data_IF_757713850711
#
_entry.id   IF_757713850711
#
_cell.length_a   1.000
_cell.length_b   1.000
_cell.length_c   1.000
_cell.angle_alpha   90.00
_cell.angle_beta   90.00
_cell.angle_gamma   90.00
#
_symmetry.space_group_name_H-M   'P 1'
#
loop_
_entity.id
_entity.type
_entity.pdbx_description
1 polymer ?
#
# COMPACT_ATOMS: atom_id res chain seq x y z
N UNK A 1 -19.63 40.56 -43.37
CA UNK A 1 -17.95 39.95 -43.60
C UNK A 1 -17.24 40.68 -43.05
N UNK A 2 -16.47 40.10 -41.85
CA UNK A 2 -15.72 38.74 -41.01
C UNK A 2 -15.73 39.33 -39.95
N UNK A 3 -16.21 38.48 -38.95
CA UNK A 3 -15.38 38.69 -38.11
C UNK A 3 -14.19 37.84 -36.94
N UNK A 4 -13.87 38.18 -37.22
CA UNK A 4 -12.40 37.88 -36.29
C UNK A 4 -12.63 36.95 -35.17
N UNK A 5 -12.32 35.68 -35.31
CA UNK A 5 -12.44 35.34 -33.40
C UNK A 5 -10.77 35.02 -33.27
N UNK A 6 -10.22 35.76 -32.39
CA UNK A 6 -8.85 35.49 -32.07
C UNK A 6 -9.06 34.42 -30.70
N UNK A 7 -8.47 32.79 -31.03
CA UNK A 7 -8.69 32.07 -30.37
C UNK A 7 -7.37 31.89 -29.02
N UNK A 8 -7.31 32.78 -28.11
CA UNK A 8 -6.01 32.98 -27.28
C UNK A 8 -6.38 31.46 -26.56
N UNK A 9 -5.02 30.72 -27.13
CA UNK A 9 -4.16 29.91 -26.75
C UNK A 9 -3.81 30.36 -25.33
N UNK A 10 -4.57 29.40 -24.09
CA UNK A 10 -3.65 29.41 -22.89
C UNK A 10 -3.12 28.27 -22.56
N UNK A 11 -1.45 28.05 -23.37
CA UNK A 11 -0.83 26.62 -22.39
C UNK A 11 -0.43 27.43 -20.77
N UNK A 12 -1.40 26.27 -20.40
CA UNK A 12 -0.75 25.85 -18.83
C UNK A 12 0.82 25.04 -19.04
N UNK A 13 1.55 25.54 -18.85
CA UNK A 13 2.51 25.21 -18.83
C UNK A 13 2.64 24.16 -17.14
N UNK A 14 2.24 23.26 -17.05
CA UNK A 14 2.87 22.67 -15.72
C UNK A 14 4.13 22.81 -15.57
N UNK A 15 4.49 23.76 -14.48
CA UNK A 15 5.79 24.00 -14.19
C UNK A 15 6.01 22.20 -13.25
N UNK A 16 6.83 21.36 -14.25
CA UNK A 16 7.28 20.29 -13.26
C UNK A 16 8.72 20.45 -11.92
N UNK A 17 7.77 20.71 -11.03
CA UNK A 17 8.64 20.97 -10.14
C UNK A 17 9.72 20.25 -9.04
N UNK A 18 10.74 19.59 -10.64
CA UNK A 18 11.78 18.29 -10.26
C UNK A 18 11.46 17.76 -8.70
N UNK A 19 10.52 17.34 -8.33
CA UNK A 19 10.35 16.34 -7.18
C UNK A 19 10.73 15.33 -7.70
N UNK A 20 10.79 13.94 -7.31
CA UNK A 20 10.31 12.94 -8.05
C UNK A 20 9.45 12.30 -7.25
N UNK A 21 8.91 12.69 -6.07
CA UNK A 21 8.33 12.15 -4.53
C UNK A 21 6.24 12.01 -5.53
N UNK A 22 6.52 12.90 -6.21
CA UNK A 22 5.42 13.22 -6.76
C UNK A 22 4.40 11.91 -7.73
N UNK A 23 3.69 10.98 -7.37
CA UNK A 23 2.64 10.00 -7.93
C UNK A 23 1.98 10.80 -9.07
N UNK A 24 2.06 10.84 -10.58
CA UNK A 24 1.06 11.47 -10.82
C UNK A 24 -0.42 11.47 -11.03
N UNK A 25 -0.73 12.61 -10.81
CA UNK A 25 -2.49 12.51 -10.58
C UNK A 25 -3.11 11.60 -11.83
N UNK A 26 -3.91 10.61 -10.74
CA UNK A 26 -4.78 9.75 -11.25
C UNK A 26 -4.42 8.57 -11.83
N UNK A 27 -2.86 8.03 -11.58
CA UNK A 27 -2.33 7.02 -12.09
C UNK A 27 -2.66 5.68 -10.65
N UNK A 28 -2.60 6.49 -9.30
CA UNK A 28 -2.60 5.03 -8.09
C UNK A 28 -3.95 5.74 -7.29
N UNK A 29 -4.95 4.48 -7.00
CA UNK A 29 -5.75 5.11 -5.86
C UNK A 29 -4.91 4.84 -4.38
N UNK A 30 -5.68 6.12 -3.83
CA UNK A 30 -4.82 6.52 -2.99
C UNK A 30 -5.55 7.16 -1.27
N UNK A 31 -7.59 7.17 -1.87
CA UNK A 31 -8.06 7.52 -0.65
C UNK A 31 -9.24 5.93 -0.85
N UNK A 32 -9.45 5.50 0.38
CA UNK A 32 -11.02 4.95 0.50
C UNK A 32 -12.12 5.70 -0.06
N UNK A 33 -13.04 4.85 -0.41
CA UNK A 33 -14.55 5.27 -1.14
C UNK A 33 -15.05 5.13 0.65
N UNK A 34 -15.67 4.23 1.42
CA UNK A 34 -16.04 3.62 2.04
C UNK A 34 -16.15 4.31 3.28
N UNK A 35 -17.28 5.41 3.45
CA UNK A 35 -17.47 6.24 5.09
C UNK A 35 -16.88 5.55 6.30
N UNK A 36 -16.44 6.17 6.88
CA UNK A 36 -16.08 5.80 8.44
C UNK A 36 -14.33 4.12 8.28
N UNK A 37 -13.99 4.35 7.22
CA UNK A 37 -13.16 3.27 7.00
C UNK A 37 -11.89 3.93 6.64
N UNK A 38 -10.65 3.53 7.08
CA UNK A 38 -9.52 3.53 6.98
C UNK A 38 -8.73 2.26 5.75
N UNK A 39 -7.60 2.39 5.37
CA UNK A 39 -6.39 1.09 5.17
C UNK A 39 -5.19 1.36 5.60
N UNK A 40 -5.06 0.16 6.67
CA UNK A 40 -3.59 0.28 7.12
C UNK A 40 -3.25 -0.40 5.81
N UNK A 41 -1.90 -0.01 5.85
CA UNK A 41 -1.07 -1.42 4.85
C UNK A 41 0.44 -1.32 4.92
N UNK A 42 0.97 -2.01 5.26
CA UNK A 42 2.21 -2.67 5.35
C UNK A 42 3.19 -3.61 4.19
N UNK A 43 4.10 -2.78 3.88
CA UNK A 43 5.21 -3.02 2.70
C UNK A 43 6.12 -4.16 2.78
N UNK A 44 6.71 -4.59 2.09
CA UNK A 44 8.16 -5.00 2.00
C UNK A 44 8.17 -6.86 2.76
N UNK A 45 7.03 -6.99 3.48
CA UNK A 45 6.85 -8.19 4.34
C UNK A 45 7.22 -9.23 3.30
N UNK A 46 7.22 -10.66 2.97
CA UNK A 46 6.85 -10.74 5.38
C UNK A 46 8.48 -10.82 5.63
N UNK A 47 8.98 -10.39 6.83
CA UNK A 47 9.72 -9.89 7.72
C UNK A 47 9.66 -9.93 9.17
N UNK A 48 10.41 -9.78 9.87
CA UNK A 48 10.37 -9.94 11.04
C UNK A 48 9.57 -9.55 12.05
N UNK A 49 8.64 -8.32 11.35
CA UNK A 49 7.51 -7.99 12.27
C UNK A 49 6.49 -8.46 11.97
N UNK A 50 6.35 -9.20 10.95
CA UNK A 50 4.65 -9.19 10.73
C UNK A 50 4.38 -10.38 11.10
N UNK A 51 4.72 -11.43 12.31
CA UNK A 51 4.33 -12.56 13.32
C UNK A 51 3.87 -11.43 14.50
N UNK A 52 4.64 -10.55 14.91
CA UNK A 52 4.26 -9.44 16.24
C UNK A 52 3.21 -8.81 15.83
N UNK A 53 3.16 -8.17 14.58
CA UNK A 53 1.58 -7.85 13.87
C UNK A 53 0.69 -8.30 13.42
N UNK A 54 0.96 -9.48 13.33
CA UNK A 54 -0.39 -10.36 13.55
C UNK A 54 -0.63 -10.86 15.04
N UNK A 55 -0.01 -10.85 15.78
CA UNK A 55 -0.48 -11.33 17.57
C UNK A 55 -0.90 -10.51 17.71
N UNK A 56 -0.43 -8.48 17.50
CA UNK A 56 -0.88 -7.94 18.01
C UNK A 56 -2.82 -7.81 17.67
N UNK A 57 -3.05 -8.18 16.15
CA UNK A 57 -4.16 -8.05 15.43
C UNK A 57 -4.66 -9.65 16.08
N UNK A 58 -4.17 -10.37 16.74
CA UNK A 58 -5.28 -11.47 17.48
C UNK A 58 -6.05 -10.96 18.87
N UNK A 59 -5.35 -9.61 19.79
CA UNK A 59 -5.72 -9.49 20.64
C UNK A 59 -7.53 -8.91 20.45
N UNK A 60 -8.23 -9.25 21.50
CA UNK A 60 -9.31 -8.69 21.57
C UNK A 60 -10.13 -7.43 21.20
N UNK A 61 -9.08 -6.10 21.83
CA UNK A 61 -9.55 -4.86 21.35
C UNK A 61 -9.10 -5.07 19.76
N UNK A 62 -8.43 -5.70 19.37
CA UNK A 62 -7.83 -4.84 17.71
C UNK A 62 -8.28 -6.25 16.64
N UNK A 63 -8.46 -7.46 16.86
CA UNK A 63 -8.49 -8.42 16.41
C UNK A 63 -9.93 -7.88 14.99
N UNK A 64 -10.64 -6.87 15.23
CA UNK A 64 -12.13 -6.25 14.67
C UNK A 64 -11.54 -5.27 13.52
N UNK A 65 -10.22 -5.23 13.76
CA UNK A 65 -9.12 -4.26 12.53
C UNK A 65 -8.94 -5.51 11.31
N UNK A 66 -8.87 -4.97 10.22
CA UNK A 66 -8.02 -5.60 9.04
C UNK A 66 -7.42 -4.63 8.40
N UNK A 67 -6.31 -5.31 7.84
CA UNK A 67 -4.53 -4.88 7.39
C UNK A 67 -4.51 -4.81 6.12
N UNK A 68 -3.36 -4.69 5.15
CA UNK A 68 -3.49 -5.24 3.96
C UNK A 68 -1.52 -5.13 4.06
N UNK A 69 -1.37 -6.65 3.92
CA UNK A 69 0.05 -6.91 3.22
C UNK A 69 0.41 -6.71 1.83
N UNK A 70 1.25 -5.92 1.51
CA UNK A 70 2.05 -5.49 0.21
C UNK A 70 3.42 -6.28 0.23
N UNK A 71 3.62 -7.52 -0.16
CA UNK A 71 4.37 -8.27 0.03
C UNK A 71 5.70 -8.92 -1.29
N UNK A 72 6.94 -8.74 -0.63
CA UNK A 72 7.84 -8.72 -1.84
C UNK A 72 8.29 -10.60 -2.28
N UNK A 73 8.61 -11.04 -3.54
CA UNK A 73 9.01 -12.12 -3.50
C UNK A 73 10.41 -12.76 -3.11
N UNK A 74 11.21 -11.31 -3.21
CA UNK A 74 12.58 -11.85 -2.31
C UNK A 74 12.41 -12.17 -0.73
N UNK A 75 11.51 -11.38 -0.41
CA UNK A 75 11.54 -11.76 1.27
C UNK A 75 11.04 -12.66 1.94
N UNK A 76 9.76 -13.11 0.96
CA UNK A 76 8.90 -14.77 0.75
C UNK A 76 10.25 -15.60 0.21
N UNK A 77 11.34 -15.43 -0.58
CA UNK A 77 12.62 -16.31 -0.15
C UNK A 77 13.16 -16.57 0.79
N UNK A 78 13.51 -15.42 1.40
CA UNK A 78 14.40 -14.87 2.77
C UNK A 78 13.68 -15.93 3.79
N UNK A 79 12.55 -15.58 4.37
CA UNK A 79 11.65 -16.06 5.37
C UNK A 79 11.96 -17.76 5.18
N UNK A 80 11.80 -18.08 4.09
CA UNK A 80 12.12 -19.85 3.11
C UNK A 80 9.94 -19.91 2.91
N UNK A 81 10.08 -20.73 1.90
CA UNK A 81 8.95 -20.71 0.86
C UNK A 81 7.84 -21.50 2.10
N UNK A 82 8.26 -22.44 2.65
CA UNK A 82 6.83 -23.15 3.54
C UNK A 82 6.58 -22.13 4.48
N UNK A 83 7.39 -21.08 5.18
CA UNK A 83 7.19 -20.33 6.06
C UNK A 83 6.15 -19.06 5.80
N UNK A 84 6.41 -18.30 4.25
CA UNK A 84 5.66 -17.52 4.46
C UNK A 84 5.05 -17.71 3.52
N UNK A 85 4.80 -18.74 2.99
CA UNK A 85 3.32 -19.74 2.18
C UNK A 85 2.07 -19.53 3.91
N UNK A 86 2.61 -20.50 4.30
CA UNK A 86 2.13 -20.42 5.76
C UNK A 86 1.45 -19.22 6.52
N UNK A 87 2.48 -17.92 6.89
CA UNK A 87 2.30 -16.93 6.92
C UNK A 87 0.91 -16.02 6.50
N UNK A 88 1.44 -16.22 5.42
CA UNK A 88 0.15 -15.44 3.95
C UNK A 88 -1.25 -16.05 4.09
N UNK A 89 -1.18 -17.54 4.11
CA UNK A 89 -2.66 -18.09 4.31
C UNK A 89 -2.73 -17.90 5.72
N UNK A 90 -2.14 -17.44 6.69
CA UNK A 90 -2.78 -17.31 7.87
C UNK A 90 -3.45 -16.05 7.91
N UNK A 91 -2.67 -15.03 7.27
CA UNK A 91 -3.20 -13.52 7.64
C UNK A 91 -4.69 -13.48 6.97
N UNK A 92 -4.39 -14.27 5.73
CA UNK A 92 -6.00 -14.44 4.53
C UNK A 92 -6.89 -15.08 5.66
N UNK A 93 -6.62 -16.01 6.06
CA UNK A 93 -8.04 -16.80 7.05
C UNK A 93 -8.27 -15.52 8.47
N UNK A 94 -7.11 -14.92 8.85
CA UNK A 94 -7.43 -13.49 9.65
C UNK A 94 -8.54 -12.56 9.27
N UNK A 95 -8.64 -12.79 7.48
CA UNK A 95 -9.27 -11.72 6.69
C UNK A 95 -8.59 -10.76 6.54
N UNK A 96 -6.92 -10.41 7.14
CA UNK A 96 -6.47 -9.43 6.12
C UNK A 96 -6.10 -9.85 4.20
N UNK A 97 -5.93 -8.90 3.58
CA UNK A 97 -5.52 -8.82 2.31
C UNK A 97 -4.02 -8.70 2.53
N UNK A 98 -3.43 -9.72 1.18
CA UNK A 98 -2.02 -9.89 1.04
C UNK A 98 -1.96 -9.65 -0.86
N UNK A 99 -1.61 -8.60 -1.43
CA UNK A 99 -1.14 -7.48 -2.04
C UNK A 99 -0.02 -7.69 -2.85
N UNK A 100 0.36 -7.41 -4.11
CA UNK A 100 2.01 -7.35 -4.79
C UNK A 100 2.39 -6.55 -4.61
N UNK A 101 3.81 -6.90 -4.43
CA UNK A 101 4.84 -5.52 -4.16
C UNK A 101 6.19 -6.22 -4.70
N UNK A 102 6.44 -6.02 -5.96
CA UNK A 102 6.97 -6.80 -7.03
C UNK A 102 8.16 -8.15 -6.34
N UNK A 103 8.70 -8.60 -7.40
CA UNK A 103 9.95 -9.26 -6.71
C UNK A 103 11.04 -9.51 -6.10
N UNK A 104 12.02 -8.30 -6.90
CA UNK A 104 12.74 -7.77 -6.04
C UNK A 104 13.03 -6.85 -5.60
N UNK A 105 12.02 -5.82 -5.40
CA UNK A 105 11.71 -4.62 -4.86
C UNK A 105 12.71 -3.33 -5.64
N UNK A 106 12.58 -3.67 -6.82
CA UNK A 106 13.22 -2.59 -7.94
C UNK A 106 12.37 -1.72 -8.32
N UNK A 107 12.46 -0.44 -8.30
CA UNK A 107 11.53 0.58 -9.16
C UNK A 107 11.26 0.01 -10.68
N UNK A 108 10.33 0.17 -10.96
CA UNK A 108 9.91 -0.40 -12.02
C UNK A 108 9.99 0.88 -13.26
N UNK A 109 10.19 2.03 -13.33
CA UNK A 109 10.40 3.18 -13.53
C UNK A 109 11.72 3.27 -14.13
N UNK A 110 13.05 2.19 -13.34
CA UNK A 110 13.61 2.12 -14.04
C UNK A 110 14.72 1.03 -14.32
N UNK A 111 13.34 -0.16 -14.81
CA UNK A 111 13.88 -1.11 -15.54
C UNK A 111 13.34 -1.06 -17.15
N UNK A 112 14.03 -1.90 -18.19
CA UNK A 112 13.34 -2.35 -19.12
C UNK A 112 11.94 -3.30 -18.90
N UNK A 113 11.21 -2.86 -20.19
CA UNK A 113 9.77 -3.79 -20.20
C UNK A 113 9.68 -5.08 -19.96
N UNK A 114 10.73 -5.50 -20.04
CA UNK A 114 10.72 -7.04 -20.49
C UNK A 114 11.32 -7.40 -18.96
N UNK A 115 12.48 -6.87 -17.75
CA UNK A 115 12.54 -6.70 -17.11
C UNK A 115 11.35 -6.60 -15.54
N UNK A 116 10.96 -5.31 -15.94
CA UNK A 116 9.81 -5.24 -15.24
C UNK A 116 8.44 -6.62 -15.29
N UNK A 117 8.39 -6.94 -16.40
CA UNK A 117 7.11 -8.08 -16.50
C UNK A 117 7.94 -9.23 -16.06
N UNK A 118 9.16 -9.54 -16.42
CA UNK A 118 9.56 -11.32 -15.74
C UNK A 118 9.89 -11.20 -14.35
N UNK A 119 9.99 -9.96 -13.53
CA UNK A 119 9.69 -9.69 -11.94
C UNK A 119 8.39 -9.32 -11.57
N UNK A 120 7.41 -9.11 -12.36
CA UNK A 120 6.05 -8.66 -12.20
C UNK A 120 5.32 -10.17 -12.11
N UNK A 121 5.73 -11.07 -13.49
CA UNK A 121 4.81 -12.32 -13.25
C UNK A 121 5.52 -13.24 -12.53
N UNK A 122 6.53 -12.94 -11.91
CA UNK A 122 7.83 -14.01 -11.55
C UNK A 122 6.42 -14.11 -10.37
N UNK A 123 6.62 -12.71 -9.70
CA UNK A 123 5.90 -12.51 -8.31
C UNK A 123 4.33 -12.93 -8.42
N UNK A 124 3.45 -12.49 -9.63
CA UNK A 124 2.57 -12.82 -9.40
C UNK A 124 2.26 -14.74 -9.46
N UNK A 125 3.38 -15.26 -10.05
CA UNK A 125 3.08 -16.78 -10.26
C UNK A 125 3.19 -17.50 -8.89
N UNK A 126 3.84 -16.17 -7.96
CA UNK A 126 4.50 -16.80 -6.83
C UNK A 126 3.10 -16.96 -5.54
N UNK A 127 1.76 -15.82 -5.49
CA UNK A 127 1.34 -15.15 -4.98
C UNK A 127 0.12 -16.13 -5.92
N UNK A 128 -0.11 -16.27 -6.75
CA UNK A 128 -1.55 -17.28 -7.40
C UNK A 128 -1.10 -18.70 -6.86
N UNK A 129 -0.14 -19.19 -6.70
CA UNK A 129 0.11 -20.79 -5.65
C UNK A 129 -0.66 -19.93 -4.09
N UNK A 130 -0.98 -18.94 -3.60
CA UNK A 130 -1.85 -18.95 -2.35
C UNK A 130 -3.14 -18.44 -2.94
N UNK A 131 -4.53 -18.75 -2.53
CA UNK A 131 -5.44 -18.64 -3.17
C UNK A 131 -6.06 -17.52 -1.63
N UNK A 132 -6.28 -16.79 -2.37
CA UNK A 132 -7.21 -15.58 -1.44
C UNK A 132 -6.38 -14.24 -1.42
N UNK A 133 -5.39 -14.29 -2.22
CA UNK A 133 -4.63 -13.11 -2.83
C UNK A 133 -5.27 -12.52 -3.55
N UNK A 134 -5.41 -11.09 -3.76
CA UNK A 134 -5.75 -9.59 -4.17
C UNK A 134 -5.27 -9.63 -5.22
N UNK A 135 -5.73 -8.97 -6.59
CA UNK A 135 -5.35 -8.52 -7.54
C UNK A 135 -4.94 -6.68 -7.44
N UNK A 136 -4.07 -6.58 -6.27
CA UNK A 136 -3.95 -5.29 -6.30
C UNK A 136 -2.17 -5.42 -6.29
N UNK A 137 -1.54 -4.27 -6.46
CA UNK A 137 -0.41 -4.00 -6.48
C UNK A 137 -0.22 -2.36 -5.59
N UNK A 138 1.09 -2.58 -5.21
CA UNK A 138 1.84 -0.94 -5.00
C UNK A 138 3.14 -1.04 -5.63
N UNK A 139 3.58 0.01 -6.22
CA UNK A 139 4.75 -0.04 -6.68
C UNK A 139 6.05 0.28 -5.92
N UNK A 140 6.64 -0.70 -5.59
CA UNK A 140 8.07 -0.09 -4.80
C UNK A 140 8.58 1.42 -4.95
N UNK A 141 8.69 1.85 -3.53
CA UNK A 141 8.82 3.51 -3.64
C UNK A 141 7.82 4.20 -3.89
N UNK A 142 6.43 4.10 -4.30
CA UNK A 142 5.62 4.42 -5.32
C UNK A 142 5.69 4.87 -6.48
N UNK A 143 7.17 4.99 -7.14
CA UNK A 143 7.40 5.70 -8.38
C UNK A 143 6.73 4.17 -9.72
N UNK A 144 5.84 5.69 -10.26
CA UNK A 144 5.37 4.90 -11.48
C UNK A 144 5.11 6.32 -12.56
N UNK A 145 5.24 5.53 -14.14
CA UNK A 145 5.43 6.01 -15.17
C UNK A 145 4.28 5.16 -15.51
N UNK A 146 3.78 6.44 -16.93
CA UNK A 146 2.30 5.75 -17.55
C UNK A 146 2.68 4.49 -18.08
N UNK A 147 3.67 3.87 -18.93
CA UNK A 147 4.00 2.66 -19.41
C UNK A 147 3.82 1.87 -17.83
N UNK A 148 4.23 1.90 -16.81
CA UNK A 148 4.14 0.67 -16.18
C UNK A 148 2.85 0.90 -15.85
N UNK A 149 1.67 1.58 -15.81
CA UNK A 149 0.48 1.74 -15.01
C UNK A 149 -0.25 0.81 -16.47
N UNK A 150 0.05 1.16 -17.62
CA UNK A 150 -0.65 0.31 -18.78
C UNK A 150 -0.55 -1.03 -18.86
N UNK A 151 1.20 -1.49 -18.12
CA UNK A 151 1.10 -2.67 -18.05
C UNK A 151 0.50 -3.63 -17.18
N UNK A 152 0.63 -2.55 -15.39
CA UNK A 152 0.15 -3.13 -14.49
C UNK A 152 -1.17 -3.26 -15.11
N UNK A 153 -2.43 -2.81 -15.35
CA UNK A 153 -3.72 -2.20 -15.74
C UNK A 153 -3.86 -3.85 -16.66
N UNK A 154 -3.10 -4.20 -17.71
CA UNK A 154 -3.45 -5.23 -18.47
C UNK A 154 -3.64 -6.43 -18.02
N UNK A 155 -2.74 -6.36 -16.87
CA UNK A 155 -2.66 -7.90 -15.84
C UNK A 155 -3.91 -7.67 -14.80
N UNK A 156 -4.97 -7.14 -15.20
CA UNK A 156 -5.78 -6.88 -14.13
C UNK A 156 -5.43 -6.43 -12.81
N UNK A 157 -4.48 -5.48 -12.40
CA UNK A 157 -4.12 -5.52 -11.28
C UNK A 157 -4.73 -3.95 -10.93
N UNK A 158 -4.91 -3.28 -9.52
CA UNK A 158 -5.64 -2.14 -8.80
C UNK A 158 -4.09 -1.62 -8.76
N UNK A 159 -3.77 -0.37 -9.24
CA UNK A 159 -2.60 0.15 -8.52
C UNK A 159 -2.88 1.24 -7.29
N UNK A 160 -1.91 0.59 -6.50
CA UNK A 160 -2.56 1.38 -4.74
C UNK A 160 -1.43 1.86 -4.20
N UNK A 161 -1.96 3.75 -4.32
CA UNK A 161 -0.52 4.39 -3.39
C UNK A 161 -1.31 4.34 -2.08
N UNK A 162 -0.81 6.04 -1.35
CA UNK A 162 -1.46 5.85 0.10
C UNK A 162 -1.47 7.73 -0.24
N UNK A 163 -1.42 8.25 1.28
CA UNK A 163 -2.34 9.40 1.06
C UNK A 163 -0.98 10.29 2.64
N UNK A 164 -1.17 9.01 3.30
CA UNK A 164 -0.09 9.11 4.87
C UNK A 164 1.27 7.80 4.29
N UNK A 165 2.10 8.57 4.93
CA UNK A 165 3.92 7.93 4.84
C UNK A 165 3.67 7.80 6.65
N UNK A 166 3.63 6.52 7.28
CA UNK A 166 4.45 6.91 8.48
C UNK A 166 5.90 6.93 8.91
N UNK A 167 6.16 6.96 7.91
CA UNK A 167 8.33 6.78 8.05
C UNK A 167 8.68 6.01 8.77
N UNK A 168 7.92 4.99 9.49
CA UNK A 168 8.50 4.16 10.43
C UNK A 168 9.73 3.52 10.32
N UNK A 169 10.26 3.10 8.83
CA UNK A 169 11.52 3.05 8.57
C UNK A 169 12.85 3.99 9.15
N UNK A 170 12.22 5.34 9.54
CA UNK A 170 13.64 5.97 9.82
C UNK A 170 13.54 6.95 10.92
N UNK A 171 12.41 6.59 11.52
CA UNK A 171 12.37 6.93 12.83
C UNK A 171 11.93 5.91 14.44
N UNK A 172 11.73 5.45 14.08
CA UNK A 172 11.28 4.13 14.89
C UNK A 172 12.11 4.45 16.44
N UNK A 173 12.96 5.13 17.04
CA UNK A 173 13.58 5.62 18.05
C UNK A 173 13.45 6.47 18.43
N UNK A 174 12.95 7.88 17.65
CA UNK A 174 11.89 9.09 18.14
C UNK A 174 10.70 9.54 18.65
N UNK A 175 9.91 9.75 19.69
CA UNK A 175 9.32 10.07 19.98
C UNK A 175 8.48 10.90 19.69
N UNK A 176 9.19 11.73 19.40
CA UNK A 176 8.31 13.78 18.55
C UNK A 176 7.70 12.88 17.67
N UNK A 177 8.63 12.21 16.30
CA UNK A 177 8.49 11.82 15.37
C UNK A 177 6.93 10.90 15.68
N UNK A 178 6.88 9.90 16.16
CA UNK A 178 5.77 9.15 16.21
C UNK A 178 4.37 9.95 16.64
N UNK A 179 4.70 11.56 17.35
CA UNK A 179 3.27 12.39 17.89
C UNK A 179 2.91 12.99 16.84
N UNK A 180 4.11 13.62 15.92
CA UNK A 180 4.02 14.22 14.49
C UNK A 180 3.29 13.52 13.42
N UNK A 181 4.11 12.32 13.36
CA UNK A 181 2.85 11.10 12.55
C UNK A 181 1.84 11.12 12.96
N UNK A 182 1.63 10.61 13.91
CA UNK A 182 -0.07 10.40 15.15
C UNK A 182 -0.85 11.85 15.00
N UNK A 183 -0.61 13.12 14.72
CA UNK A 183 -0.75 14.28 14.52
C UNK A 183 -1.49 14.22 13.24
N UNK A 184 -0.79 14.18 12.15
CA UNK A 184 -0.86 14.34 10.90
C UNK A 184 -2.00 12.86 10.37
N UNK A 185 -1.59 11.94 11.02
CA UNK A 185 -3.00 11.00 10.68
C UNK A 185 -4.29 10.88 11.23
N UNK A 186 -4.19 11.58 12.49
CA UNK A 186 -5.71 12.22 13.01
C UNK A 186 -6.17 13.02 11.75
N UNK A 187 -5.63 14.01 11.54
CA UNK A 187 -6.23 14.93 10.85
C UNK A 187 -6.62 14.00 8.77
N UNK A 188 -5.58 12.56 8.25
CA UNK A 188 -5.82 12.38 7.68
C UNK A 188 -7.23 10.96 7.54
N UNK A 189 -7.09 10.82 9.25
CA UNK A 189 -8.13 9.43 8.72
C UNK A 189 -9.30 9.67 8.42
N UNK A 190 -9.74 11.39 9.06
CA UNK A 190 -10.68 11.59 8.45
C UNK A 190 -11.19 12.04 6.96
N UNK A 191 -10.00 11.78 6.30
CA UNK A 191 -10.33 11.72 4.58
C UNK A 191 -10.36 10.84 3.84
N UNK A 192 -9.97 9.72 4.87
CA UNK A 192 -10.69 8.36 4.14
C UNK A 192 -8.93 7.66 3.58
N UNK A 193 -8.07 7.77 4.40
CA UNK A 193 -6.56 7.66 4.05
C UNK A 193 -6.45 6.06 3.84
N UNK A 194 -5.23 6.05 3.10
CA UNK A 194 -4.51 4.50 2.57
C UNK A 194 -3.31 5.30 3.45
N UNK A 195 -3.06 3.83 4.38
CA UNK A 195 -2.10 4.91 5.55
C UNK A 195 -0.75 3.49 5.17
N UNK A 196 0.51 4.16 5.04
CA UNK A 196 1.62 3.33 4.66
C UNK A 196 2.32 3.13 5.92
N UNK A 197 2.98 1.88 6.31
CA UNK A 197 4.15 1.16 7.07
C UNK A 197 4.52 0.05 6.64
N UNK A 198 5.71 -0.30 6.83
CA UNK A 198 6.72 -1.71 6.93
C UNK A 198 6.49 -2.51 7.77
N UNK A 199 7.08 -3.67 7.71
CA UNK A 199 6.97 -4.93 8.99
C UNK A 199 8.27 -5.28 9.21
N UNK A 200 9.44 -4.24 8.92
CA UNK A 200 10.52 -4.47 8.99
C UNK A 200 11.37 -5.81 10.51
N UNK A 201 10.67 -5.28 11.57
CA UNK A 201 10.83 -5.73 12.69
C UNK A 201 9.93 -5.64 13.84
N UNK A 202 10.10 -5.84 14.94
CA UNK A 202 9.33 -6.33 15.90
C UNK A 202 8.90 -4.83 16.15
N UNK A 203 9.38 -3.81 16.20
CA UNK A 203 8.62 -2.56 16.48
C UNK A 203 7.82 -2.05 15.82
N UNK A 204 7.70 -2.29 14.32
CA UNK A 204 6.40 -2.53 13.92
C UNK A 204 4.67 -2.88 14.29
N UNK A 205 4.63 -3.77 15.44
CA UNK A 205 3.64 -3.72 16.16
C UNK A 205 3.37 -2.43 17.13
N UNK A 206 4.32 -2.23 17.67
CA UNK A 206 4.45 -0.88 18.22
C UNK A 206 3.92 0.63 18.19
N UNK A 207 4.18 0.26 17.02
CA UNK A 207 3.75 1.64 15.45
C UNK A 207 2.39 1.01 15.66
N UNK A 208 1.93 0.13 14.56
CA UNK A 208 0.60 -0.07 14.81
C UNK A 208 -0.18 0.16 15.40
N UNK A 209 0.04 -0.32 16.72
CA UNK A 209 -0.81 -0.40 18.28
C UNK A 209 -1.12 1.41 18.51
N UNK A 210 -0.07 1.91 18.28
CA UNK A 210 -0.57 3.47 18.22
C UNK A 210 -1.84 4.04 17.43
N UNK A 211 -1.09 3.71 15.83
CA UNK A 211 -1.71 3.71 14.78
C UNK A 211 -3.60 3.56 15.12
N UNK A 212 -3.40 2.06 15.20
CA UNK A 212 -5.11 1.39 15.94
C UNK A 212 -5.62 2.24 17.08
N UNK A 213 -5.17 2.53 18.30
CA UNK A 213 -5.76 3.57 19.25
C UNK A 213 -6.25 5.03 18.45
N UNK A 214 -5.13 5.41 17.69
CA UNK A 214 -5.93 6.95 17.11
C UNK A 214 -6.96 6.38 16.22
N UNK A 215 -7.15 5.30 15.13
CA UNK A 215 -8.27 4.77 14.14
C UNK A 215 -9.68 4.80 15.08
N UNK A 216 -9.55 4.17 16.31
CA UNK A 216 -10.52 3.61 17.51
C UNK A 216 -11.03 5.05 18.23
N UNK A 217 -9.92 6.06 18.29
CA UNK A 217 -10.42 7.41 18.56
C UNK A 217 -11.16 8.06 18.22
N UNK A 218 -10.66 8.09 16.34
CA UNK A 218 -11.39 8.64 15.92
C UNK A 218 -12.62 8.21 15.31
N UNK A 219 -13.27 6.94 16.15
CA UNK A 219 -14.32 6.46 15.51
C UNK A 219 -14.52 5.52 14.24
N UNK A 220 -12.73 5.53 13.76
CA UNK A 220 -13.19 4.70 12.01
C UNK A 220 -12.62 3.38 12.65
N UNK A 221 -12.16 2.70 10.92
CA UNK A 221 -12.47 1.13 11.08
C UNK A 221 -11.13 1.09 10.29
N UNK A 222 -10.11 0.29 10.50
CA UNK A 222 -9.12 -0.32 9.80
C UNK A 222 -9.87 -1.59 8.91
N UNK A 223 -9.68 -1.46 7.51
CA UNK A 223 -10.21 -2.35 7.10
C UNK A 223 -8.82 -2.53 5.93
N UNK A 224 -9.71 -3.91 4.72
CA UNK A 224 -8.53 -4.42 3.60
C UNK A 224 -8.46 -3.00 2.78
N UNK A 225 -7.75 -2.72 2.14
CA UNK A 225 -7.33 -1.97 0.76
C UNK A 225 -8.54 -1.82 -0.10
N UNK A 226 -9.01 -3.30 -0.75
CA UNK A 226 -9.81 -3.71 -1.40
C UNK A 226 -11.60 -3.51 -0.85
N UNK A 227 -11.57 -3.93 0.25
CA UNK A 227 -12.61 -3.47 0.88
C UNK A 227 -13.16 -1.75 1.13
N UNK A 228 -12.38 -1.13 2.09
CA UNK A 228 -12.23 0.62 2.14
C UNK A 228 -12.33 0.88 0.63
N UNK A 229 -12.06 0.32 -0.74
CA UNK A 229 -12.34 1.44 -2.19
C UNK A 229 -13.52 0.15 -2.74
N UNK A 230 -14.18 -0.67 -1.70
CA UNK A 230 -15.61 -1.43 -2.19
C UNK A 230 -15.00 -2.14 -3.58
N UNK A 231 -14.11 -2.74 -3.83
CA UNK A 231 -13.75 -3.29 -5.08
C UNK A 231 -13.05 -4.98 -4.42
N UNK A 232 -13.54 -5.46 -3.48
CA UNK A 232 -13.69 -6.44 -2.75
C UNK A 232 -14.79 -7.46 -3.66
N UNK A 233 -14.23 -8.43 -4.14
CA UNK A 233 -15.04 -9.68 -4.64
C UNK A 233 -16.21 -9.94 -4.53
N UNK A 234 -17.60 -9.57 -4.66
CA UNK A 234 -18.84 -9.93 -3.64
C UNK A 234 -18.21 -12.03 -3.41
N UNK A 235 -18.01 -12.38 -2.75
CA UNK A 235 -17.18 -13.74 -2.38
C UNK A 235 -18.36 -15.14 -2.92
#
# INVERSE_FOLDING_TARGET
MLFYILALFIGLSVCDDGNPFQMPPGLTIRKCRQKGTVAITIDDGPKGGMIPVLKLLDKKEYRSHKVTFFVTGKSMDEMGKNDSTFLMKMALRRGHEVGHHSYEHKSYVDLSHDEMKADFLKMDAKLGKIKGTSKIFRPPYGYIKQSVFDFIRSQNYHIIGWTQDTNDWKYYDKDDYVQKVMKELNEEVKKKSIVLMHDNDAKSAEVLEKILKLVDKAGYKSTTVSKCLGIDKEK
#
